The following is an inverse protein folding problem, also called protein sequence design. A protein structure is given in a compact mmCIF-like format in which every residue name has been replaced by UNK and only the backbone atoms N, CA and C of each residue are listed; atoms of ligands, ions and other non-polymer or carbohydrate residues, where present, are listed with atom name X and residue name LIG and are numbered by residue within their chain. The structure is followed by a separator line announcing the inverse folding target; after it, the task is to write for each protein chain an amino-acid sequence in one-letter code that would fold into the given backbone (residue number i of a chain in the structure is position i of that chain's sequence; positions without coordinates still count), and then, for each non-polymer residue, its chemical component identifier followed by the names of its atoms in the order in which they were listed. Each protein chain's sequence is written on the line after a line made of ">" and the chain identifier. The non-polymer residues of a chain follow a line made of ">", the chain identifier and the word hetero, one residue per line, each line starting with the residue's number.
data_IF_608707639386
#
_entry.id   IF_608707639386
#
_cell.length_a   1.000
_cell.length_b   1.000
_cell.length_c   1.000
_cell.angle_alpha   90.00
_cell.angle_beta   90.00
_cell.angle_gamma   90.00
#
_symmetry.space_group_name_H-M   'P 1'
#
loop_
_entity.id
_entity.type
_entity.pdbx_description
1 polymer ?
#
# COMPACT_ATOMS: atom_id res chain seq x y z
N UNK A 1 -12.03 17.29 7.47
CA UNK A 1 -10.46 17.23 7.90
C UNK A 1 -10.00 15.40 7.37
N UNK A 2 -8.92 15.24 6.51
CA UNK A 2 -8.45 13.43 6.79
C UNK A 2 -7.16 13.40 7.73
N UNK A 3 -7.65 11.95 8.22
CA UNK A 3 -6.16 12.16 8.77
C UNK A 3 -5.40 10.80 7.97
N UNK A 4 -3.80 10.89 8.57
CA UNK A 4 -3.29 9.94 7.77
C UNK A 4 -2.27 9.57 8.73
N UNK A 5 -2.40 7.76 8.93
CA UNK A 5 -1.59 7.32 9.82
C UNK A 5 -0.52 6.95 8.83
N UNK A 6 0.68 6.83 9.50
CA UNK A 6 2.06 6.69 8.53
C UNK A 6 2.63 7.66 7.40
N UNK A 7 1.92 9.18 8.31
CA UNK A 7 2.39 10.46 7.46
C UNK A 7 3.60 10.62 7.14
N UNK A 8 4.89 10.18 8.13
CA UNK A 8 6.18 10.10 8.06
C UNK A 8 6.93 9.13 7.37
N UNK A 9 6.00 7.84 6.67
CA UNK A 9 6.89 7.41 6.14
C UNK A 9 7.35 7.66 4.31
N UNK A 10 7.62 6.57 3.62
CA UNK A 10 7.85 7.06 2.21
C UNK A 10 6.35 7.87 1.49
N UNK A 11 5.65 6.91 1.15
CA UNK A 11 4.14 7.42 0.31
C UNK A 11 3.60 8.34 1.68
N UNK A 12 3.57 8.12 2.80
CA UNK A 12 2.67 9.57 4.07
C UNK A 12 3.51 10.65 3.39
N UNK A 13 5.32 10.91 3.53
CA UNK A 13 5.74 12.19 3.08
C UNK A 13 4.98 13.18 1.93
N UNK A 14 5.42 11.90 1.12
CA UNK A 14 4.67 12.73 -0.35
C UNK A 14 3.55 13.00 -0.46
N UNK A 15 2.55 12.28 0.02
CA UNK A 15 1.16 12.64 0.16
C UNK A 15 0.63 14.17 0.95
N UNK A 16 1.86 14.07 1.86
CA UNK A 16 1.42 15.58 2.77
C UNK A 16 2.09 16.56 1.98
N UNK A 17 2.74 16.47 1.08
CA UNK A 17 3.29 17.74 -0.25
C UNK A 17 2.11 18.10 -0.88
N UNK A 18 0.96 17.53 -1.04
CA UNK A 18 -0.12 17.46 -2.09
C UNK A 18 -1.29 18.10 -1.36
N UNK A 19 -1.19 17.70 -0.23
CA UNK A 19 -2.43 17.72 0.90
C UNK A 19 -2.50 18.05 1.69
N UNK A 20 -3.30 18.91 2.83
CA UNK A 20 -3.39 19.09 4.46
C UNK A 20 -3.88 17.60 4.79
N UNK A 21 -2.82 16.98 5.54
CA UNK A 21 -3.44 15.74 6.30
C UNK A 21 -3.38 16.32 7.80
N UNK A 22 -3.96 15.67 8.85
CA UNK A 22 -3.90 15.28 10.27
C UNK A 22 -3.08 14.17 10.03
N UNK A 23 -1.88 14.19 10.80
CA UNK A 23 -0.59 13.59 10.67
C UNK A 23 0.05 13.09 11.63
N UNK A 24 -0.69 12.20 13.11
CA UNK A 24 -0.16 11.91 14.57
C UNK A 24 1.13 11.44 14.03
N UNK A 25 2.10 11.50 15.26
CA UNK A 25 3.12 10.98 14.75
C UNK A 25 3.19 9.26 15.36
N UNK A 26 4.02 8.73 15.29
CA UNK A 26 3.81 7.09 15.96
C UNK A 26 3.73 7.24 17.17
N UNK A 27 4.47 7.74 18.25
CA UNK A 27 4.56 8.02 19.36
C UNK A 27 3.31 8.71 20.21
N UNK A 28 2.20 9.62 19.09
CA UNK A 28 1.39 10.48 19.78
C UNK A 28 0.02 9.17 19.45
N UNK A 29 0.18 8.30 18.75
CA UNK A 29 -0.50 7.50 17.89
C UNK A 29 -0.48 6.16 17.60
N UNK A 30 0.62 5.23 18.19
CA UNK A 30 0.41 3.73 17.51
C UNK A 30 -0.48 3.33 17.22
N UNK A 31 -0.45 2.51 16.25
CA UNK A 31 -1.98 2.17 15.39
C UNK A 31 -1.89 0.26 16.13
N UNK A 32 -1.03 -0.14 16.47
CA UNK A 32 -0.91 -1.26 17.75
C UNK A 32 -1.56 -1.32 19.03
N UNK A 33 -1.61 0.15 19.37
CA UNK A 33 -2.17 0.02 20.95
C UNK A 33 -3.67 0.90 20.26
N UNK A 34 -4.82 -0.02 20.84
CA UNK A 34 -6.22 0.29 20.57
C UNK A 34 -6.53 1.52 21.29
N UNK A 35 -6.12 1.72 22.28
CA UNK A 35 -6.41 2.71 23.41
C UNK A 35 -6.27 4.37 22.70
N UNK A 36 -5.11 4.08 22.38
CA UNK A 36 -4.77 5.39 21.54
C UNK A 36 -5.47 5.67 20.55
N UNK A 37 -5.50 4.65 19.40
CA UNK A 37 -6.42 4.90 17.97
C UNK A 37 -7.38 4.95 18.47
N UNK A 38 -8.31 4.92 19.36
CA UNK A 38 -9.42 5.29 19.52
C UNK A 38 -9.42 6.73 20.05
N UNK A 39 -8.53 6.95 21.31
CA UNK A 39 -8.84 8.58 22.04
C UNK A 39 -8.48 9.07 20.50
N UNK A 40 -7.16 9.15 19.59
CA UNK A 40 -7.00 10.25 18.93
C UNK A 40 -8.25 10.40 17.38
N UNK A 41 -8.44 9.05 17.24
CA UNK A 41 -10.02 9.18 16.41
C UNK A 41 -11.10 10.14 16.69
N UNK A 42 -11.31 9.61 17.90
CA UNK A 42 -12.67 9.88 18.53
C UNK A 42 -12.63 11.68 18.88
N UNK A 43 -11.66 11.97 19.44
CA UNK A 43 -11.06 13.11 19.52
C UNK A 43 -11.14 14.34 18.28
N UNK A 44 -10.82 13.62 16.80
CA UNK A 44 -10.95 14.71 15.72
C UNK A 44 -12.13 14.34 15.10
N UNK A 45 -12.35 13.48 15.14
CA UNK A 45 -13.27 13.12 13.97
C UNK A 45 -13.70 12.96 12.48
N UNK A 46 -12.00 12.36 11.99
CA UNK A 46 -12.18 12.48 10.49
C UNK A 46 -13.19 12.49 9.76
N UNK A 47 -13.31 12.76 8.72
CA UNK A 47 -14.39 12.26 7.88
C UNK A 47 -14.42 11.10 6.64
N UNK A 48 -12.55 11.13 6.69
CA UNK A 48 -11.95 10.04 6.57
C UNK A 48 -10.46 9.90 6.58
N UNK A 49 -9.97 8.38 6.81
CA UNK A 49 -9.33 7.75 7.67
C UNK A 49 -8.11 7.58 5.94
N UNK A 50 -6.97 7.99 5.92
CA UNK A 50 -6.03 7.50 4.76
C UNK A 50 -4.83 6.47 5.55
N UNK A 51 -5.05 5.17 5.42
CA UNK A 51 -4.36 4.31 5.80
C UNK A 51 -3.24 3.59 5.70
N UNK A 52 -1.74 4.49 5.61
CA UNK A 52 -0.62 3.96 5.05
C UNK A 52 0.49 3.39 6.21
N UNK A 53 -0.04 3.53 7.30
CA UNK A 53 1.32 2.97 8.12
C UNK A 53 1.23 1.22 7.91
N UNK A 54 2.38 0.91 7.95
CA UNK A 54 2.88 -0.24 7.32
C UNK A 54 3.86 -1.02 8.45
N UNK A 55 4.47 -2.54 7.94
CA UNK A 55 5.82 -2.73 8.28
C UNK A 55 5.83 -3.51 7.26
N UNK A 56 6.93 -2.56 6.77
CA UNK A 56 7.30 -2.96 4.45
C UNK A 56 8.42 -3.55 4.33
N UNK A 57 9.22 -4.14 5.74
CA UNK A 57 10.56 -4.69 4.77
C UNK A 57 10.46 -6.06 4.77
N UNK A 58 10.20 -6.43 3.30
CA UNK A 58 9.50 -8.34 3.00
C UNK A 58 10.53 -9.17 3.66
N UNK A 59 11.74 -8.73 3.77
CA UNK A 59 12.56 -9.79 4.01
C UNK A 59 12.63 -9.93 5.62
N UNK A 60 12.78 -8.66 6.32
CA UNK A 60 12.46 -8.94 7.99
C UNK A 60 11.18 -9.77 8.41
N UNK A 61 10.18 -9.40 7.73
CA UNK A 61 9.21 -10.00 8.15
C UNK A 61 8.95 -11.43 7.94
N UNK A 62 9.60 -12.25 7.50
CA UNK A 62 9.51 -13.76 7.93
C UNK A 62 10.00 -14.10 9.61
N UNK A 63 11.16 -13.27 9.95
CA UNK A 63 11.55 -13.11 11.23
C UNK A 63 11.10 -12.03 11.98
N UNK A 64 10.45 -11.36 12.10
CA UNK A 64 9.98 -10.50 12.84
C UNK A 64 8.74 -10.65 12.78
N UNK A 65 7.71 -12.02 12.25
CA UNK A 65 6.62 -12.37 11.98
C UNK A 65 5.28 -11.34 13.08
N UNK A 66 5.68 -11.70 14.09
CA UNK A 66 4.65 -11.42 15.23
C UNK A 66 5.00 -9.43 14.63
N UNK A 67 5.48 -8.83 15.14
CA UNK A 67 5.71 -7.43 14.67
C UNK A 67 5.14 -7.07 13.30
N UNK A 68 5.08 -7.63 12.69
CA UNK A 68 4.68 -7.47 10.85
C UNK A 68 3.42 -7.74 11.40
N UNK A 69 2.53 -8.83 11.83
CA UNK A 69 1.29 -9.24 12.09
C UNK A 69 0.73 -7.95 12.55
N UNK A 70 1.26 -8.06 13.89
CA UNK A 70 0.52 -6.77 14.90
C UNK A 70 0.53 -5.28 13.81
N UNK A 71 1.41 -4.79 12.99
CA UNK A 71 1.14 -3.64 12.94
C UNK A 71 0.53 -3.97 11.40
N UNK A 72 0.85 -4.77 10.66
CA UNK A 72 -0.15 -4.68 9.50
C UNK A 72 -1.59 -5.17 9.52
N UNK A 73 -1.70 -6.02 10.52
CA UNK A 73 -3.34 -6.93 10.46
C UNK A 73 -3.90 -6.26 11.87
N UNK A 74 -3.32 -6.58 12.89
CA UNK A 74 -4.17 -5.73 14.20
C UNK A 74 -4.06 -4.71 14.39
N UNK A 75 -3.24 -3.73 14.00
CA UNK A 75 -3.02 -2.16 13.72
C UNK A 75 -4.43 -1.94 12.57
N UNK A 76 -4.67 -2.31 11.44
CA UNK A 76 -5.36 -1.88 10.60
C UNK A 76 -6.58 -2.54 10.99
N UNK A 77 -6.90 -3.35 11.93
CA UNK A 77 -7.91 -3.86 12.42
C UNK A 77 -8.47 -2.56 13.38
N UNK A 78 -7.64 -1.79 14.26
CA UNK A 78 -7.97 -1.35 15.42
C UNK A 78 -8.52 0.08 14.68
N UNK A 79 -7.65 0.45 13.73
CA UNK A 79 -8.22 1.89 12.60
C UNK A 79 -9.59 1.39 12.25
N UNK A 80 -9.63 0.23 11.29
CA UNK A 80 -10.61 0.10 10.56
C UNK A 80 -12.55 0.17 11.59
N UNK A 81 -11.74 -0.40 13.05
CA UNK A 81 -12.65 -0.05 14.40
C UNK A 81 -13.77 0.89 14.47
N UNK A 82 -11.87 1.83 15.02
CA UNK A 82 -12.43 3.28 15.22
C UNK A 82 -13.12 4.00 14.06
N UNK A 83 -12.60 3.70 12.70
CA UNK A 83 -13.29 4.34 11.87
C UNK A 83 -14.48 4.69 11.67
N UNK A 84 -15.42 2.91 12.23
CA UNK A 84 -16.67 2.83 11.92
C UNK A 84 -17.25 3.67 13.32
N UNK A 85 -17.04 3.41 14.36
CA UNK A 85 -16.97 4.14 15.75
C UNK A 85 -17.89 5.44 15.28
N UNK A 86 -16.78 6.32 14.53
CA UNK A 86 -16.91 8.00 14.16
C UNK A 86 -17.76 7.70 12.84
N UNK A 87 -17.89 6.93 12.12
CA UNK A 87 -18.64 6.75 10.97
C UNK A 87 -17.88 7.67 10.25
N UNK A 88 -16.43 7.74 9.97
CA UNK A 88 -15.27 8.00 8.91
C UNK A 88 -15.28 7.19 7.70
N UNK A 89 -14.99 7.38 6.43
CA UNK A 89 -14.26 6.04 5.34
C UNK A 89 -13.07 5.83 5.74
N UNK A 90 -12.67 4.83 5.30
CA UNK A 90 -11.46 4.13 5.60
C UNK A 90 -10.69 4.01 3.82
N UNK A 91 -9.77 4.90 3.76
CA UNK A 91 -8.67 4.17 2.46
C UNK A 91 -7.86 3.40 2.92
N UNK A 92 -7.46 2.28 3.29
CA UNK A 92 -6.36 1.30 2.87
C UNK A 92 -5.18 1.21 2.13
N UNK A 93 -3.86 1.42 2.19
CA UNK A 93 -3.37 1.09 1.22
C UNK A 93 -2.89 -0.43 1.76
N UNK A 94 -2.53 -1.22 0.22
CA UNK A 94 -2.51 -2.57 0.25
C UNK A 94 -1.51 -2.94 -0.53
N UNK A 95 -1.09 -3.63 -1.23
CA UNK A 95 0.17 -4.13 -1.76
C UNK A 95 -0.36 -5.01 -3.17
N UNK A 96 0.46 -5.02 -4.49
CA UNK A 96 0.47 -5.82 -5.31
C UNK A 96 0.99 -7.08 -4.73
N UNK A 97 1.59 -7.30 -3.78
CA UNK A 97 2.19 -8.42 -3.37
C UNK A 97 1.41 -9.69 -3.24
N UNK A 98 -0.06 -9.16 -2.75
CA UNK A 98 -1.00 -10.03 -2.69
C UNK A 98 -1.62 -11.48 -3.37
N UNK A 99 -0.85 -10.62 -4.66
CA UNK A 99 -0.97 -11.70 -5.97
C UNK A 99 0.03 -12.86 -5.58
N UNK A 100 0.48 -13.87 -6.73
CA UNK A 100 1.42 -15.13 -6.17
C UNK A 100 2.74 -14.41 -7.73
N UNK A 101 1.62 -13.68 -8.28
CA UNK A 101 2.57 -13.21 -9.64
C UNK A 101 3.07 -14.33 -10.70
N UNK A 102 2.06 -15.82 -10.98
CA UNK A 102 2.00 -16.61 -11.65
C UNK A 102 1.50 -16.45 -12.83
N UNK A 103 0.84 -15.17 -12.73
CA UNK A 103 -0.13 -14.52 -14.12
C UNK A 103 0.59 -15.41 -15.19
N UNK A 104 -0.46 -15.43 -16.79
CA UNK A 104 -0.53 -15.65 -17.54
C UNK A 104 0.42 -14.54 -18.42
N UNK A 105 1.31 -15.03 -19.24
CA UNK A 105 2.40 -13.95 -20.11
C UNK A 105 1.23 -13.01 -20.99
N UNK A 106 0.07 -13.89 -21.31
CA UNK A 106 -0.49 -12.75 -22.28
C UNK A 106 -1.62 -12.16 -21.36
N UNK A 107 -1.19 -12.16 -20.13
CA UNK A 107 -2.52 -11.45 -19.47
C UNK A 107 -2.30 -9.77 -18.92
N UNK A 108 -3.35 -9.12 -19.30
CA UNK A 108 -3.10 -7.66 -19.46
C UNK A 108 -2.52 -7.39 -17.64
N UNK A 109 -2.64 -7.69 -16.82
CA UNK A 109 -2.40 -8.12 -15.50
C UNK A 109 -3.40 -8.32 -14.09
N UNK A 110 -3.30 -8.55 -13.49
CA UNK A 110 -4.44 -8.67 -12.63
C UNK A 110 -5.06 -7.81 -11.89
N UNK A 111 -6.72 -8.42 -12.05
CA UNK A 111 -8.00 -7.08 -12.09
C UNK A 111 -8.06 -7.50 -10.24
N UNK A 112 -8.84 -6.20 -9.83
CA UNK A 112 -9.39 -5.94 -8.66
C UNK A 112 -10.39 -7.36 -8.05
N UNK A 113 -10.93 -8.09 -9.00
CA UNK A 113 -11.87 -9.30 -8.48
C UNK A 113 -10.69 -10.34 -8.78
N UNK A 114 -9.89 -10.35 -9.14
CA UNK A 114 -9.09 -11.95 -9.32
C UNK A 114 -8.56 -12.42 -7.79
N UNK A 115 -8.58 -13.66 -7.39
CA UNK A 115 -8.26 -14.28 -6.12
C UNK A 115 -6.72 -13.77 -5.84
N UNK A 116 -6.93 -13.07 -4.37
CA UNK A 116 -5.36 -13.04 -4.15
C UNK A 116 -4.53 -14.95 -3.43
N UNK A 117 -3.23 -14.50 -3.41
CA UNK A 117 -2.45 -15.57 -3.04
C UNK A 117 -1.45 -15.23 -2.58
N UNK A 118 -0.88 -14.90 -1.48
CA UNK A 118 0.11 -13.86 -1.22
C UNK A 118 1.33 -15.17 -0.95
N UNK A 119 2.49 -14.99 -1.16
CA UNK A 119 3.73 -15.83 -1.17
C UNK A 119 5.02 -15.96 -0.18
N UNK A 120 4.34 -14.68 1.05
CA UNK A 120 5.51 -14.08 1.90
C UNK A 120 4.52 -13.81 3.11
N UNK A 121 5.25 -13.67 4.11
CA UNK A 121 4.46 -13.10 5.70
C UNK A 121 4.40 -11.87 5.06
N UNK A 122 5.04 -11.16 4.63
CA UNK A 122 4.08 -9.31 4.59
C UNK A 122 3.44 -9.21 3.76
N UNK A 123 3.11 -9.74 2.89
CA UNK A 123 1.77 -9.94 1.54
C UNK A 123 0.69 -10.86 2.65
N UNK A 124 0.57 -11.89 3.08
CA UNK A 124 0.16 -12.43 4.10
C UNK A 124 -0.93 -11.39 4.78
N UNK A 125 0.10 -10.88 6.01
CA UNK A 125 -0.41 -9.73 6.90
C UNK A 125 -1.23 -8.75 6.26
N UNK A 126 -0.56 -8.14 5.02
CA UNK A 126 -1.70 -7.00 4.35
C UNK A 126 -2.94 -7.54 3.86
N UNK A 127 -3.10 -8.79 3.20
CA UNK A 127 -4.37 -9.25 2.92
C UNK A 127 -4.93 -9.35 4.26
N UNK A 128 -4.56 -10.21 5.09
CA UNK A 128 -5.24 -9.89 6.25
C UNK A 128 -5.88 -8.13 6.88
N UNK A 129 -5.10 -7.41 6.59
CA UNK A 129 -5.42 -5.93 6.87
C UNK A 129 -6.54 -5.50 5.61
N UNK A 130 -6.56 -5.96 4.25
CA UNK A 130 -7.66 -5.82 3.55
C UNK A 130 -8.88 -6.42 4.26
N UNK A 131 -8.65 -7.30 5.16
CA UNK A 131 -9.71 -8.34 5.39
C UNK A 131 -10.52 -7.32 6.70
N UNK A 132 -9.80 -6.88 7.42
CA UNK A 132 -10.17 -6.42 8.89
C UNK A 132 -10.67 -4.69 8.45
N UNK A 133 -9.71 -4.15 7.08
CA UNK A 133 -10.49 -2.96 6.47
C UNK A 133 -12.37 -2.96 6.07
N UNK A 134 -12.62 -4.61 6.07
CA UNK A 134 -14.03 -4.43 5.51
C UNK A 134 -14.96 -4.18 6.86
N UNK A 135 -14.41 -4.41 8.13
CA UNK A 135 -15.58 -3.98 9.65
C UNK A 135 -15.65 -2.52 9.43
N UNK A 136 -15.22 -1.67 8.16
CA UNK A 136 -15.33 -0.42 8.62
C UNK A 136 -16.43 -0.06 7.19
N UNK A 137 -18.06 0.05 7.50
CA UNK A 137 -18.89 -0.36 6.01
C UNK A 137 -18.11 0.66 4.94
N UNK A 138 -17.74 1.90 5.16
CA UNK A 138 -17.26 3.16 4.41
C UNK A 138 -15.88 2.66 3.92
N UNK A 139 -15.22 1.73 3.15
CA UNK A 139 -14.12 1.76 3.16
C UNK A 139 -13.71 1.52 1.62
N UNK A 140 -12.42 1.52 1.15
CA UNK A 140 -11.89 1.54 -0.14
C UNK A 140 -9.84 1.02 0.21
N UNK A 141 -10.23 -0.14 -0.49
CA UNK A 141 -8.67 -0.48 -0.31
C UNK A 141 -8.26 -0.19 -2.21
N UNK A 142 -6.47 0.29 -2.23
CA UNK A 142 -5.69 0.69 -3.18
C UNK A 142 -4.60 -0.53 -2.90
N UNK A 143 -4.83 -1.29 -3.75
CA UNK A 143 -3.57 -2.44 -4.32
C UNK A 143 -2.43 -1.31 -5.11
N UNK A 144 -1.10 -1.28 -4.47
CA UNK A 144 -0.53 -0.87 -5.43
C UNK A 144 1.37 -0.79 -4.79
N UNK A 145 1.75 -0.50 -5.94
CA UNK A 145 3.92 -0.76 -5.45
C UNK A 145 4.42 0.67 -5.67
N UNK A 146 5.27 1.00 -4.99
CA UNK A 146 6.23 1.87 -5.46
C UNK A 146 7.64 1.83 -5.04
N UNK A 147 8.31 2.43 -5.46
CA UNK A 147 9.98 2.17 -5.09
C UNK A 147 10.41 4.25 -4.38
N UNK A 148 11.40 3.76 -3.64
CA UNK A 148 12.13 4.94 -3.56
C UNK A 148 12.80 5.98 -4.64
N UNK A 149 12.66 6.96 -5.18
CA UNK A 149 13.42 8.09 -6.33
C UNK A 149 14.70 8.72 -5.25
N UNK A 150 15.93 8.78 -5.76
CA UNK A 150 15.98 7.77 -6.52
C UNK A 150 16.33 6.06 -5.91
N UNK A 151 16.67 5.84 -7.04
CA UNK A 151 17.20 3.84 -6.80
C UNK A 151 18.12 3.66 -5.69
N UNK A 152 18.15 3.35 -4.76
CA UNK A 152 18.90 3.18 -3.82
C UNK A 152 19.65 1.34 -3.64
N UNK A 153 19.19 0.76 -4.49
CA UNK A 153 19.98 -0.70 -4.30
C UNK A 153 20.88 -1.08 -5.36
N UNK A 154 22.25 -1.17 -4.91
CA UNK A 154 23.27 -1.52 -6.43
C UNK A 154 22.59 -2.31 -7.16
N UNK A 155 21.70 -3.03 -6.96
CA UNK A 155 21.40 -3.54 -8.66
C UNK A 155 19.98 -3.76 -8.74
N UNK A 156 19.34 -4.19 -9.98
CA UNK A 156 17.94 -4.19 -9.86
C UNK A 156 17.55 -5.64 -10.69
N UNK A 157 16.31 -6.62 -10.56
CA UNK A 157 15.85 -7.65 -10.95
C UNK A 157 15.47 -6.94 -12.36
N UNK A 158 15.92 -8.27 -13.18
CA UNK A 158 15.44 -7.95 -14.28
C UNK A 158 14.12 -9.19 -15.20
N UNK A 159 14.40 -9.59 -14.10
CA UNK A 159 12.98 -11.06 -14.79
C UNK A 159 12.02 -10.70 -13.44
N UNK A 160 11.36 -9.76 -12.56
CA UNK A 160 10.62 -9.53 -12.39
C UNK A 160 9.97 -8.41 -12.74
N UNK A 161 8.12 -7.76 -13.04
CA UNK A 161 7.70 -7.29 -13.60
C UNK A 161 6.42 -6.46 -12.35
N UNK A 162 6.53 -5.79 -12.56
CA UNK A 162 5.11 -4.09 -11.77
C UNK A 162 4.54 -3.31 -12.33
N UNK A 163 3.25 -2.64 -12.29
CA UNK A 163 2.79 -2.07 -12.83
C UNK A 163 3.72 -0.51 -11.72
N UNK A 164 4.16 -1.03 -10.49
CA UNK A 164 4.53 0.36 -9.95
C UNK A 164 5.43 1.41 -10.53
N UNK A 165 5.80 2.15 -9.88
CA UNK A 165 6.47 3.25 -10.02
C UNK A 165 7.54 3.76 -8.93
N UNK A 166 7.94 5.73 -9.14
CA UNK A 166 8.07 6.21 -7.86
C UNK A 166 7.28 6.41 -7.23
N UNK A 167 7.51 7.05 -5.92
CA UNK A 167 6.68 7.12 -4.71
C UNK A 167 5.78 8.31 -5.17
N UNK A 168 6.71 9.62 -5.75
CA UNK A 168 6.15 10.57 -5.93
C UNK A 168 5.69 10.24 -7.49
N UNK A 169 5.24 9.73 -8.03
CA UNK A 169 4.32 9.43 -9.43
C UNK A 169 2.78 8.92 -8.66
N UNK A 170 3.25 7.89 -7.45
CA UNK A 170 2.36 7.04 -7.19
C UNK A 170 1.54 8.06 -6.48
N UNK A 171 2.30 8.67 -5.68
CA UNK A 171 1.27 8.99 -4.84
C UNK A 171 0.48 10.46 -5.39
N UNK A 172 0.67 10.93 -6.70
CA UNK A 172 0.15 11.92 -7.19
C UNK A 172 -1.57 11.04 -7.87
N UNK A 173 -1.26 10.19 -8.13
CA UNK A 173 -1.87 9.03 -8.35
C UNK A 173 -3.12 8.47 -7.49
N UNK A 174 -2.63 8.64 -6.16
CA UNK A 174 -3.34 7.88 -5.16
C UNK A 174 -3.94 9.62 -4.23
N UNK A 175 -3.33 10.46 -4.74
CA UNK A 175 -4.15 11.81 -4.04
C UNK A 175 -5.47 12.20 -5.10
N UNK A 176 -5.07 12.41 -6.32
CA UNK A 176 -6.04 12.35 -7.54
C UNK A 176 -7.25 10.78 -6.95
N UNK A 177 -7.83 9.70 -6.65
CA UNK A 177 -8.22 8.97 -6.66
C UNK A 177 -8.79 9.49 -4.84
N UNK A 178 -8.44 9.86 -3.71
CA UNK A 178 -8.43 10.07 -2.39
C UNK A 178 -9.54 11.68 -2.89
N UNK A 179 -9.22 12.56 -3.75
CA UNK A 179 -9.74 13.68 -3.92
C UNK A 179 -11.36 12.89 -4.45
N UNK A 180 -11.20 11.83 -5.72
CA UNK A 180 -12.72 11.09 -5.80
C UNK A 180 -13.57 10.63 -5.07
N UNK A 181 -12.54 10.17 -4.23
CA UNK A 181 -13.24 9.41 -3.21
C UNK A 181 -13.87 9.85 -1.95
N UNK A 182 -13.55 11.21 -1.34
CA UNK A 182 -13.70 12.55 -0.92
C UNK A 182 -14.60 13.52 -1.17
N UNK A 183 -14.92 13.52 -2.64
CA UNK A 183 -16.06 13.97 -3.31
C UNK A 183 -17.26 13.40 -3.46
N UNK A 184 -17.32 12.42 -3.48
CA UNK A 184 -17.97 11.47 -3.36
C UNK A 184 -18.37 10.52 -5.22
N UNK A 185 -17.28 11.16 -5.78
CA UNK A 185 -17.26 10.27 -7.17
C UNK A 185 -17.62 9.00 -7.42
N UNK A 186 -18.34 8.73 -8.43
CA UNK A 186 -18.53 7.11 -8.55
C UNK A 186 -17.39 6.56 -8.68
N UNK A 187 -17.16 5.55 -8.07
CA UNK A 187 -16.00 4.57 -8.05
C UNK A 187 -16.41 3.06 -8.60
N UNK A 188 -15.52 2.64 -9.25
CA UNK A 188 -15.53 1.03 -10.37
C UNK A 188 -15.57 0.15 -9.33
N UNK A 189 -15.42 0.49 -7.78
CA UNK A 189 -15.56 -0.26 -6.74
C UNK A 189 -14.74 -0.07 -5.46
N UNK A 190 -14.51 -0.90 -4.74
CA UNK A 190 -14.42 -1.07 -3.37
C UNK A 190 -12.58 -1.15 -3.14
N UNK A 191 -12.02 -2.19 -4.44
CA UNK A 191 -10.75 -2.36 -4.17
C UNK A 191 -10.11 -1.66 -5.76
N UNK A 192 -9.23 -0.98 -5.50
CA UNK A 192 -8.76 0.17 -6.89
C UNK A 192 -7.54 -0.63 -6.42
N UNK A 193 -6.74 -0.91 -8.04
CA UNK A 193 -5.77 -1.09 -8.28
C UNK A 193 -4.76 0.69 -8.64
N UNK A 194 -3.63 1.03 -8.08
CA UNK A 194 -3.04 1.74 -8.85
C UNK A 194 -1.95 1.82 -9.15
N UNK A 195 -1.71 2.00 -10.31
CA UNK A 195 -0.47 1.69 -10.97
C UNK A 195 -0.24 2.76 -11.90
N UNK A 196 1.18 2.39 -13.13
CA UNK A 196 1.19 3.04 -14.62
C UNK A 196 1.01 1.42 -15.36
N UNK A 197 1.75 1.55 -16.54
CA UNK A 197 2.19 0.49 -17.55
C UNK A 197 3.25 -0.19 -16.65
N UNK A 198 3.24 -1.74 -17.27
CA UNK A 198 3.99 -3.01 -17.39
C UNK A 198 5.53 -2.46 -17.43
N UNK A 199 6.24 -2.82 -16.60
CA UNK A 199 7.77 -2.65 -16.50
C UNK A 199 8.47 -3.61 -15.93
N UNK A 200 9.72 -4.30 -16.08
CA UNK A 200 10.52 -4.45 -15.30
C UNK A 200 11.22 -3.61 -14.41
N UNK A 201 11.36 -4.19 -12.72
CA UNK A 201 12.42 -3.37 -11.71
C UNK A 201 13.35 -3.09 -12.26
N UNK A 202 14.24 -3.77 -13.64
CA UNK A 202 15.10 -2.94 -13.96
C UNK A 202 15.13 -1.78 -14.51
N UNK A 203 13.95 -2.05 -16.19
CA UNK A 203 13.22 -0.63 -16.35
C UNK A 203 13.07 0.84 -15.37
N UNK A 204 12.23 0.31 -14.67
CA UNK A 204 12.09 1.44 -13.90
C UNK A 204 12.94 1.93 -12.92
N UNK A 205 14.06 0.95 -12.27
CA UNK A 205 15.12 1.41 -11.54
C UNK A 205 15.83 2.40 -12.94
N UNK A 206 16.07 2.14 -13.93
CA UNK A 206 17.07 3.01 -15.48
C UNK A 206 16.57 4.02 -15.44
N UNK A 207 15.06 4.57 -15.21
CA UNK A 207 14.22 5.59 -15.84
C UNK A 207 15.04 6.86 -15.02
N UNK A 208 15.32 6.50 -13.32
CA UNK A 208 16.32 7.89 -12.59
C UNK A 208 17.30 7.20 -12.22
N UNK A 209 18.02 6.24 -12.38
CA UNK A 209 19.53 5.73 -12.23
C UNK A 209 19.81 4.85 -12.88
N UNK A 210 20.31 5.57 -14.59
CA UNK A 210 20.38 4.81 -15.99
C UNK A 210 21.83 3.79 -15.62
N UNK A 211 22.72 3.80 -15.12
CA UNK A 211 23.51 2.84 -14.97
C UNK A 211 23.35 1.46 -13.73
N UNK A 212 22.27 1.44 -13.63
CA UNK A 212 21.97 0.47 -12.31
C UNK A 212 22.48 -1.20 -13.18
N UNK A 213 22.95 -1.69 -12.28
CA UNK A 213 23.15 -3.51 -12.61
C UNK A 213 22.17 -3.87 -12.47
N UNK A 214 22.30 -5.21 -13.53
CA UNK A 214 20.83 -6.14 -13.76
C UNK A 214 21.21 -7.23 -12.47
N UNK A 215 20.26 -7.87 -11.61
CA UNK A 215 20.37 -9.28 -10.91
C UNK A 215 19.23 -9.88 -11.63
N UNK A 216 19.22 -11.02 -11.39
CA UNK A 216 17.93 -12.08 -11.15
C UNK A 216 17.44 -12.53 -9.75
N UNK A 217 15.62 -12.88 -9.87
CA UNK A 217 15.22 -12.81 -8.96
C UNK A 217 15.82 -14.12 -8.04
N UNK A 218 16.63 -15.27 -8.69
CA UNK A 218 17.68 -16.28 -7.72
C UNK A 218 18.97 -16.07 -6.61
N UNK A 219 19.00 -14.60 -7.40
CA UNK A 219 20.18 -13.63 -6.31
C UNK A 219 19.29 -12.97 -5.22
N UNK A 220 18.14 -12.94 -5.40
CA UNK A 220 17.66 -12.12 -3.61
C UNK A 220 17.13 -13.41 -2.67
N UNK A 221 17.20 -13.07 -1.58
CA UNK A 221 17.25 -14.03 -0.38
C UNK A 221 16.05 -13.99 0.36
N UNK A 222 15.02 -13.28 -0.01
CA UNK A 222 13.81 -13.15 -0.06
C UNK A 222 12.42 -14.00 -0.91
N UNK A 223 11.51 -14.94 -1.14
CA UNK A 223 10.54 -14.95 -1.73
C UNK A 223 9.93 -14.30 -2.50
N UNK A 224 9.98 -13.22 -3.29
CA UNK A 224 9.67 -12.34 -4.21
C UNK A 224 8.49 -13.04 -5.41
N UNK A 225 7.20 -12.60 -5.72
CA UNK A 225 6.76 -12.81 -7.00
C UNK A 225 6.87 -12.12 -8.05
N UNK A 226 6.72 -13.05 -9.27
CA UNK A 226 7.28 -12.96 -10.43
C UNK A 226 6.64 -12.02 -11.51
N UNK A 227 5.43 -11.51 -11.54
CA UNK A 227 4.87 -10.33 -12.26
C UNK A 227 3.63 -10.07 -11.19
N UNK A 228 3.56 -9.02 -10.88
CA UNK A 228 2.60 -8.50 -10.02
C UNK A 228 1.55 -6.89 -10.40
N UNK A 229 2.01 -7.25 -11.69
CA UNK A 229 1.43 -5.67 -13.00
C UNK A 229 -0.04 -6.20 -12.84
N UNK A 230 -0.69 -5.06 -12.11
CA UNK A 230 -1.81 -4.34 -11.46
C UNK A 230 -2.85 -4.18 -12.83
N UNK A 231 -4.13 -4.50 -13.26
CA UNK A 231 -4.90 -3.83 -14.42
C UNK A 231 -5.61 -2.61 -13.47
N UNK A 232 -4.81 -1.77 -14.01
CA UNK A 232 -4.82 -0.48 -13.03
C UNK A 232 -6.51 0.65 -13.04
N UNK A 233 -6.84 1.14 -12.87
CA UNK A 233 -8.01 2.18 -12.98
C UNK A 233 -7.25 3.46 -13.19
N UNK A 234 -8.05 4.05 -14.28
CA UNK A 234 -7.89 5.09 -15.36
C UNK A 234 -8.59 6.19 -14.30
N UNK A 235 -7.39 7.28 -13.58
CA UNK A 235 -8.12 8.30 -12.82
C UNK A 235 -8.07 9.58 -13.68
#
# INVERSE_FOLDING_TARGET
>A
MILLTGGYGLLGTELRRLRNYFAPKEQDMDITIKEQVFEVIEKNKPRCILHCAAYTDVAKAETEWQKCYEVNALGTRNVAEAAKSVGAAIIYMSTDYVFDGEQDQSSPGYKPDDIPHPINWYATTKLIGEIYTQICPNYYIIRTSFKRSPWEHPKAVIDMWTSGDYVDVIAALIDKAIGKIVEGSPMPGRILHIGTGRKSILELARRRTPNIEAMTRAEISVRLPKDTTLLCFAL
#
